data_IF_706665169397
#
_entry.id   IF_706665169397
#
_cell.length_a   1.000
_cell.length_b   1.000
_cell.length_c   1.000
_cell.angle_alpha   90.00
_cell.angle_beta   90.00
_cell.angle_gamma   90.00
#
_symmetry.space_group_name_H-M   'P 1'
#
loop_
_entity.id
_entity.type
_entity.pdbx_description
1 polymer ?
#
# COMPACT_ATOMS: atom_id res chain seq x y z
N UNK A 1 66.00 -26.09 27.84
CA UNK A 1 64.75 -26.06 27.43
C UNK A 1 64.28 -24.95 27.14
N UNK A 2 63.75 -24.63 26.17
CA UNK A 2 63.74 -23.04 25.66
C UNK A 2 62.08 -22.91 24.82
N UNK A 3 61.34 -22.62 25.11
CA UNK A 3 59.74 -22.42 24.80
C UNK A 3 59.77 -21.45 23.25
N UNK A 4 59.58 -21.54 21.95
CA UNK A 4 59.04 -20.96 20.59
C UNK A 4 57.50 -20.98 20.61
N UNK A 5 57.37 -19.67 20.98
CA UNK A 5 55.94 -18.99 20.54
C UNK A 5 55.55 -19.27 19.00
N UNK A 6 54.91 -19.77 18.30
CA UNK A 6 54.02 -19.50 17.08
C UNK A 6 52.35 -18.77 17.34
N UNK A 7 52.77 -17.70 17.12
CA UNK A 7 51.09 -17.31 16.61
C UNK A 7 50.89 -17.46 15.25
N UNK A 8 49.80 -17.95 15.08
CA UNK A 8 49.16 -18.02 13.62
C UNK A 8 48.41 -17.20 13.49
N UNK A 9 47.84 -16.46 12.87
CA UNK A 9 47.21 -15.33 12.09
C UNK A 9 45.88 -16.28 11.41
N UNK A 10 45.02 -16.25 12.73
CA UNK A 10 43.79 -16.36 11.43
C UNK A 10 43.22 -15.40 10.69
N UNK A 11 43.02 -15.28 9.13
CA UNK A 11 42.68 -14.20 8.44
C UNK A 11 41.34 -14.93 8.21
N UNK A 12 40.34 -14.29 9.21
CA UNK A 12 38.75 -14.05 8.84
C UNK A 12 38.13 -13.70 7.30
N UNK A 13 38.18 -14.24 6.42
CA UNK A 13 37.63 -13.77 4.91
C UNK A 13 36.38 -13.80 4.94
N UNK A 14 35.78 -12.57 5.78
CA UNK A 14 34.26 -12.22 5.57
C UNK A 14 33.68 -11.68 4.18
N UNK A 15 33.77 -12.65 4.01
CA UNK A 15 32.67 -12.98 2.42
C UNK A 15 31.18 -12.29 2.99
N UNK A 16 31.36 -11.08 2.66
CA UNK A 16 30.01 -10.31 2.32
C UNK A 16 29.53 -10.57 1.02
N UNK A 17 28.97 -11.80 0.85
CA UNK A 17 28.10 -11.47 -0.31
C UNK A 17 26.64 -10.78 -0.10
N UNK A 18 26.68 -9.46 -0.77
CA UNK A 18 25.82 -8.90 -0.90
C UNK A 18 25.00 -9.40 -2.27
N UNK A 19 23.70 -10.39 -1.97
CA UNK A 19 22.99 -10.88 -2.71
C UNK A 19 21.89 -9.91 -3.39
N UNK A 20 22.26 -9.54 -4.09
CA UNK A 20 21.35 -8.54 -5.11
C UNK A 20 20.19 -9.77 -5.27
N UNK A 21 19.02 -9.37 -4.27
CA UNK A 21 17.66 -10.43 -4.51
C UNK A 21 17.04 -9.48 -5.59
N UNK A 22 17.16 -10.67 -6.65
CA UNK A 22 16.53 -10.92 -8.16
C UNK A 22 14.96 -11.03 -7.60
N UNK A 23 14.28 -10.20 -8.02
CA UNK A 23 13.26 -10.00 -8.57
C UNK A 23 12.31 -11.34 -8.47
N UNK A 24 11.73 -11.47 -7.45
CA UNK A 24 10.81 -12.61 -7.40
C UNK A 24 9.41 -13.29 -7.76
N UNK A 25 8.79 -12.05 -7.17
CA UNK A 25 7.29 -11.91 -7.13
C UNK A 25 7.12 -11.86 -8.91
N UNK A 26 6.36 -12.46 -9.48
CA UNK A 26 5.80 -12.77 -11.12
C UNK A 26 4.42 -12.83 -11.09
N UNK A 27 3.79 -12.50 -12.26
CA UNK A 27 2.52 -12.99 -12.51
C UNK A 27 2.03 -14.17 -12.00
N UNK A 28 2.68 -15.44 -12.35
CA UNK A 28 2.03 -16.38 -12.62
C UNK A 28 1.81 -17.01 -10.80
N UNK A 29 3.14 -16.71 -10.10
CA UNK A 29 2.51 -17.14 -8.73
C UNK A 29 1.89 -15.71 -7.53
N UNK A 30 2.14 -15.07 -8.22
CA UNK A 30 1.70 -13.30 -7.54
C UNK A 30 0.86 -12.30 -8.05
N UNK A 31 -0.19 -11.58 -7.12
CA UNK A 31 -1.65 -10.94 -7.57
C UNK A 31 -1.26 -9.76 -7.24
N UNK A 32 -1.70 -9.14 -8.38
CA UNK A 32 -1.52 -6.97 -7.72
C UNK A 32 -2.98 -6.84 -7.61
N UNK A 33 -3.80 -6.94 -7.12
CA UNK A 33 -5.03 -6.21 -7.25
C UNK A 33 -4.81 -4.14 -7.19
N UNK A 34 -5.65 -3.76 -7.71
CA UNK A 34 -5.80 -2.04 -7.56
C UNK A 34 -7.42 -1.80 -7.38
N UNK A 35 -8.16 -1.31 -6.35
CA UNK A 35 -9.20 -0.90 -5.90
C UNK A 35 -9.65 0.49 -7.58
N UNK A 36 -10.28 -0.08 -8.45
CA UNK A 36 -10.50 0.89 -9.62
C UNK A 36 -11.97 1.27 -9.57
N UNK A 37 -12.63 1.48 -8.47
CA UNK A 37 -14.22 1.93 -8.00
C UNK A 37 -13.85 3.23 -7.96
N UNK A 38 -12.94 3.87 -7.48
CA UNK A 38 -12.83 5.44 -7.05
C UNK A 38 -12.80 6.33 -8.70
N UNK A 39 -13.46 6.95 -8.78
CA UNK A 39 -13.38 7.85 -9.83
C UNK A 39 -13.33 9.45 -10.04
N UNK A 40 -12.33 9.75 -10.91
CA UNK A 40 -11.79 11.07 -10.43
C UNK A 40 -13.04 12.24 -11.38
N UNK A 41 -13.37 13.91 -10.81
CA UNK A 41 -13.95 14.29 -11.23
C UNK A 41 -14.40 14.35 -12.19
N UNK A 42 -13.99 13.78 -13.35
CA UNK A 42 -14.16 13.91 -14.89
C UNK A 42 -15.83 12.76 -15.00
N UNK A 43 -16.84 12.81 -15.26
CA UNK A 43 -17.50 12.04 -15.71
C UNK A 43 -17.80 11.29 -16.02
N UNK A 44 -16.89 11.69 -17.81
CA UNK A 44 -16.85 10.96 -19.19
C UNK A 44 -15.43 9.85 -18.63
N UNK A 45 -14.93 10.01 -16.97
CA UNK A 45 -13.84 8.73 -17.10
C UNK A 45 -14.55 7.63 -15.97
N UNK A 46 -15.24 6.75 -16.45
CA UNK A 46 -15.89 5.81 -16.14
C UNK A 46 -15.23 4.52 -15.43
N UNK A 47 -15.91 3.75 -14.71
CA UNK A 47 -15.24 2.37 -14.47
C UNK A 47 -14.68 1.61 -15.99
N UNK A 48 -14.39 1.44 -17.43
CA UNK A 48 -13.84 1.40 -17.54
C UNK A 48 -12.47 1.51 -18.17
N UNK A 49 -12.69 3.63 -17.66
CA UNK A 49 -11.23 4.02 -17.77
C UNK A 49 -10.69 3.60 -16.36
N UNK A 50 -10.91 3.38 -15.81
CA UNK A 50 -10.18 3.09 -14.42
C UNK A 50 -9.55 1.25 -14.48
N UNK A 51 -10.75 0.41 -14.84
CA UNK A 51 -10.43 -0.74 -15.52
C UNK A 51 -9.23 -1.07 -16.41
N UNK A 52 -9.34 -0.19 -17.16
CA UNK A 52 -8.08 -0.12 -18.55
C UNK A 52 -7.23 0.17 -17.63
N UNK A 53 -6.93 1.50 -16.35
CA UNK A 53 -5.73 1.68 -16.17
C UNK A 53 -4.84 0.60 -15.43
N UNK A 54 -5.68 -0.23 -14.49
CA UNK A 54 -5.69 -1.09 -14.06
C UNK A 54 -4.99 -2.42 -14.84
N UNK A 55 -6.07 -2.61 -15.77
CA UNK A 55 -5.18 -3.64 -16.53
C UNK A 55 -3.76 -3.48 -17.40
N UNK A 56 -3.82 -2.33 -17.82
CA UNK A 56 -2.36 -1.78 -18.29
C UNK A 56 -1.10 -1.67 -17.18
N UNK A 57 -1.45 -1.75 -15.89
CA UNK A 57 -0.93 -1.85 -14.84
C UNK A 57 -0.09 -3.11 -14.89
N UNK A 58 -0.92 -4.01 -15.31
CA UNK A 58 -0.89 -5.57 -15.07
C UNK A 58 -1.05 -6.46 -13.93
N UNK A 59 -2.64 -5.51 -13.33
CA UNK A 59 -3.44 -5.92 -12.88
C UNK A 59 -3.79 -7.31 -13.38
N UNK A 60 -4.34 -8.15 -12.00
CA UNK A 60 -4.36 -10.28 -13.03
C UNK A 60 -5.25 -10.29 -11.48
N UNK A 61 -5.91 -9.75 -10.71
CA UNK A 61 -7.52 -9.54 -9.97
C UNK A 61 -7.78 -8.38 -9.66
N UNK A 62 -9.05 -8.27 -9.51
CA UNK A 62 -9.90 -7.02 -8.75
C UNK A 62 -10.94 -7.33 -8.01
N UNK A 63 -11.04 -6.86 -6.66
CA UNK A 63 -12.16 -6.09 -5.64
C UNK A 63 -13.52 -6.87 -6.06
N UNK A 64 -14.42 -7.01 -5.89
CA UNK A 64 -16.20 -6.53 -5.29
C UNK A 64 -16.08 -6.89 -4.35
N UNK A 65 -16.20 -5.31 -3.36
CA UNK A 65 -16.85 -5.06 -1.99
C UNK A 65 -18.27 -5.28 -1.57
N UNK A 66 -19.01 -6.04 -0.88
CA UNK A 66 -20.37 -5.41 -0.61
C UNK A 66 -20.35 -6.07 0.81
N UNK A 67 -21.09 -4.77 1.52
CA UNK A 67 -21.95 -5.05 2.53
C UNK A 67 -23.09 -6.22 2.79
N UNK A 68 -23.44 -6.49 3.63
CA UNK A 68 -24.63 -7.90 3.31
C UNK A 68 -26.17 -7.12 3.22
N UNK A 69 -25.98 -6.38 3.85
CA UNK A 69 -27.14 -5.09 3.89
C UNK A 69 -27.30 -4.86 2.65
N UNK A 70 -26.17 -4.52 1.30
CA UNK A 70 -26.68 -3.75 0.49
C UNK A 70 -27.11 -4.75 -0.60
N UNK A 71 -26.81 -6.00 -0.07
CA UNK A 71 -27.41 -7.54 -1.04
C UNK A 71 -28.71 -7.75 -0.62
N UNK A 72 -28.56 -7.41 1.08
CA UNK A 72 -30.34 -8.23 1.34
C UNK A 72 -30.85 -7.36 1.47
N UNK A 73 -31.66 -6.51 1.04
CA UNK A 73 -32.58 -4.62 0.97
C UNK A 73 -33.19 -5.02 2.06
N UNK A 74 -33.93 -6.25 2.29
CA UNK A 74 -35.10 -6.64 3.15
C UNK A 74 -34.87 -8.25 3.44
N UNK A 75 -35.56 -9.01 4.74
CA UNK A 75 -35.43 -10.45 4.75
C UNK A 75 -35.26 -11.15 3.78
N UNK A 76 -34.75 -12.11 3.44
CA UNK A 76 -34.69 -13.04 2.15
C UNK A 76 -35.27 -12.15 0.46
N UNK A 77 -34.64 -10.73 0.27
CA UNK A 77 -34.75 -9.94 -0.95
C UNK A 77 -33.59 -9.64 -1.44
N UNK A 78 -33.14 -9.65 -2.38
CA UNK A 78 -31.59 -9.74 -2.53
C UNK A 78 -31.61 -8.47 -3.89
N UNK A 79 -30.65 -7.94 -4.07
CA UNK A 79 -30.38 -7.27 -4.99
C UNK A 79 -29.00 -7.61 -5.36
N UNK A 80 -29.06 -8.50 -6.49
CA UNK A 80 -28.12 -8.91 -7.65
C UNK A 80 -27.49 -7.98 -8.63
N UNK A 81 -28.15 -6.91 -9.01
CA UNK A 81 -27.64 -6.17 -10.11
C UNK A 81 -26.24 -5.87 -10.05
N UNK A 82 -25.39 -5.95 -9.34
CA UNK A 82 -23.87 -5.60 -9.01
C UNK A 82 -22.88 -7.06 -9.57
N UNK A 83 -23.91 -8.32 -9.15
CA UNK A 83 -23.30 -9.44 -9.40
C UNK A 83 -23.54 -9.94 -10.75
N UNK A 84 -25.19 -9.70 -11.62
CA UNK A 84 -25.74 -9.77 -12.91
C UNK A 84 -24.33 -9.01 -13.85
N UNK A 85 -23.71 -7.42 -13.40
CA UNK A 85 -22.94 -6.94 -13.88
C UNK A 85 -22.14 -7.38 -14.20
N UNK A 86 -21.17 -8.08 -12.79
CA UNK A 86 -20.16 -8.74 -12.53
C UNK A 86 -19.52 -9.93 -13.78
N UNK A 87 -20.93 -10.89 -13.59
CA UNK A 87 -21.25 -11.99 -14.59
C UNK A 87 -20.87 -11.40 -16.21
N UNK A 88 -21.14 -10.45 -16.73
CA UNK A 88 -21.21 -10.18 -17.62
C UNK A 88 -19.65 -9.35 -18.10
N UNK A 89 -19.56 -8.53 -17.30
CA UNK A 89 -18.15 -7.27 -17.25
C UNK A 89 -16.95 -8.21 -17.28
N UNK A 90 -16.22 -8.76 -16.38
CA UNK A 90 -15.19 -9.60 -15.72
C UNK A 90 -14.93 -10.65 -16.89
N UNK A 91 -15.38 -11.74 -17.11
CA UNK A 91 -15.17 -13.01 -17.80
C UNK A 91 -14.63 -12.82 -19.73
N UNK A 92 -15.39 -11.21 -19.83
CA UNK A 92 -14.56 -10.70 -21.15
C UNK A 92 -13.87 -10.38 -21.29
N UNK A 93 -12.88 -9.84 -19.96
CA UNK A 93 -11.26 -10.00 -20.06
C UNK A 93 -10.74 -10.83 -18.97
N UNK A 94 -11.04 -12.08 -19.29
CA UNK A 94 -10.46 -13.02 -18.36
C UNK A 94 -9.91 -12.15 -16.80
N UNK A 95 -10.74 -11.98 -16.22
CA UNK A 95 -10.03 -10.98 -15.16
C UNK A 95 -10.88 -11.73 -13.75
N UNK A 96 -9.64 -12.49 -13.01
CA UNK A 96 -11.06 -12.99 -12.03
C UNK A 96 -11.12 -12.17 -10.47
N UNK A 97 -11.78 -12.21 -9.69
CA UNK A 97 -12.47 -11.42 -8.52
C UNK A 97 -12.25 -12.02 -7.45
N UNK A 98 -11.99 -11.14 -6.61
CA UNK A 98 -11.91 -11.40 -5.21
C UNK A 98 -13.25 -10.79 -4.47
N UNK A 99 -14.08 -11.64 -4.69
CA UNK A 99 -15.28 -11.18 -3.65
C UNK A 99 -15.43 -11.01 -2.08
N UNK A 100 -15.61 -9.68 -1.56
CA UNK A 100 -15.39 -9.33 -0.64
C UNK A 100 -16.95 -9.08 -0.23
N UNK A 101 -17.71 -10.14 0.93
CA UNK A 101 -19.30 -9.98 1.35
C UNK A 101 -18.85 -9.94 2.87
N UNK A 102 -19.55 -8.71 3.41
CA UNK A 102 -19.22 -8.25 4.51
C UNK A 102 -20.51 -7.84 5.81
N UNK A 103 -20.43 -9.52 6.22
CA UNK A 103 -21.56 -9.09 7.60
C UNK A 103 -21.00 -8.43 8.63
N UNK A 104 -19.88 -7.84 8.71
CA UNK A 104 -19.02 -6.54 9.70
C UNK A 104 -18.19 -6.29 8.70
N UNK A 105 -18.27 -4.84 8.74
CA UNK A 105 -17.58 -3.85 7.99
C UNK A 105 -16.42 -3.04 8.68
N UNK A 106 -15.71 -2.98 9.19
CA UNK A 106 -14.79 -2.58 10.17
C UNK A 106 -15.51 -2.35 12.15
N UNK A 107 -16.14 -1.43 12.46
CA UNK A 107 -17.08 -1.51 13.64
C UNK A 107 -18.19 -0.96 13.16
N UNK A 108 -18.78 -1.79 11.85
CA UNK A 108 -20.69 -1.48 11.89
C UNK A 108 -20.71 -3.42 11.68
N UNK A 109 -22.22 -3.10 12.28
CA UNK A 109 -22.49 -4.79 11.59
C UNK A 109 -23.46 -4.64 10.55
N UNK A 110 -23.10 -5.30 9.64
CA UNK A 110 -23.68 -5.36 8.14
C UNK A 110 -25.00 -6.25 8.11
N UNK A 111 -25.22 -6.37 8.67
CA UNK A 111 -26.41 -7.70 8.78
C UNK A 111 -27.68 -7.48 8.60
N UNK A 112 -28.95 -7.78 7.69
CA UNK A 112 -30.41 -7.80 7.38
C UNK A 112 -30.87 -7.43 9.30
N UNK A 113 -31.76 -6.08 9.01
CA UNK A 113 -32.32 -6.01 10.44
C UNK A 113 -32.90 -6.63 11.22
N UNK A 114 -33.46 -7.88 10.99
CA UNK A 114 -33.97 -8.31 11.74
C UNK A 114 -33.14 -9.87 12.39
N UNK A 115 -31.71 -9.45 11.74
CA UNK A 115 -30.72 -10.33 12.15
C UNK A 115 -29.93 -10.25 13.23
N UNK A 116 -29.98 -8.96 13.34
CA UNK A 116 -29.13 -7.92 14.01
C UNK A 116 -28.87 -8.10 15.57
N UNK A 117 -30.01 -8.71 15.98
CA UNK A 117 -29.98 -9.47 17.57
C UNK A 117 -29.52 -10.70 17.62
N UNK A 118 -29.24 -11.34 16.38
CA UNK A 118 -28.98 -12.76 16.81
C UNK A 118 -27.25 -13.04 16.90
N UNK A 119 -26.82 -13.97 17.58
CA UNK A 119 -25.58 -14.57 17.45
C UNK A 119 -25.17 -14.44 16.41
N UNK A 120 -23.82 -14.50 16.00
CA UNK A 120 -22.98 -15.37 14.80
C UNK A 120 -23.53 -16.71 14.50
N UNK A 121 -22.88 -17.29 15.18
CA UNK A 121 -23.17 -18.66 15.39
C UNK A 121 -25.14 -19.67 15.67
N UNK A 122 -25.77 -18.05 16.00
CA UNK A 122 -26.95 -18.47 15.30
C UNK A 122 -27.22 -19.26 14.16
N UNK A 123 -27.82 -20.57 14.11
CA UNK A 123 -28.42 -21.35 12.48
C UNK A 123 -28.72 -20.72 12.04
N UNK A 124 -30.05 -19.55 11.93
CA UNK A 124 -30.45 -18.63 11.48
C UNK A 124 -30.21 -18.01 10.55
N UNK A 125 -28.90 -17.56 10.98
CA UNK A 125 -27.94 -16.17 10.79
C UNK A 125 -26.96 -17.01 9.92
N UNK A 126 -26.09 -18.10 10.00
CA UNK A 126 -25.83 -19.04 9.17
C UNK A 126 -26.34 -19.52 7.93
N UNK A 127 -27.72 -19.71 8.13
CA UNK A 127 -28.40 -20.68 7.12
C UNK A 127 -28.86 -18.96 6.24
N UNK A 128 -28.85 -18.00 6.78
CA UNK A 128 -29.31 -17.19 5.86
C UNK A 128 -27.99 -16.05 4.83
N UNK A 129 -26.81 -16.56 5.48
CA UNK A 129 -25.76 -16.25 4.93
C UNK A 129 -25.59 -17.14 3.84
N UNK A 130 -26.37 -18.63 3.98
CA UNK A 130 -25.77 -19.53 3.03
C UNK A 130 -26.39 -19.70 1.82
N UNK A 131 -27.57 -19.01 2.32
CA UNK A 131 -28.78 -18.53 1.02
C UNK A 131 -28.34 -17.50 -0.30
N UNK A 132 -28.05 -16.57 0.31
CA UNK A 132 -27.01 -15.17 -0.28
C UNK A 132 -26.06 -16.05 -0.34
N UNK A 133 -25.36 -16.51 -0.58
CA UNK A 133 -24.47 -17.67 -1.59
C UNK A 133 -24.68 -18.07 -2.57
N UNK A 134 -26.10 -18.82 -2.11
CA UNK A 134 -26.57 -19.77 -3.45
C UNK A 134 -27.01 -18.72 -4.54
N UNK A 135 -28.01 -17.48 -3.99
CA UNK A 135 -27.84 -16.46 -4.72
C UNK A 135 -27.01 -15.91 -5.43
N UNK A 136 -25.89 -15.54 -4.62
CA UNK A 136 -24.74 -14.71 -5.50
C UNK A 136 -24.04 -15.86 -6.71
N UNK A 137 -24.05 -17.10 -6.70
CA UNK A 137 -23.76 -18.05 -7.10
C UNK A 137 -25.10 -18.06 -8.25
N UNK A 138 -26.18 -18.19 -8.07
CA UNK A 138 -26.62 -18.08 -9.69
C UNK A 138 -26.02 -17.33 -10.17
N UNK A 139 -26.16 -16.09 -9.88
CA UNK A 139 -25.89 -14.50 -10.78
C UNK A 139 -24.37 -14.40 -10.97
N UNK A 140 -23.70 -15.31 -10.72
CA UNK A 140 -21.80 -15.49 -11.11
C UNK A 140 -21.76 -16.84 -11.64
N UNK A 141 -22.68 -17.48 -12.81
CA UNK A 141 -21.79 -18.48 -13.19
C UNK A 141 -20.46 -18.69 -13.74
N UNK A 142 -20.22 -17.51 -14.59
CA UNK A 142 -19.49 -17.17 -15.33
C UNK A 142 -18.01 -16.75 -14.75
N UNK A 143 -18.26 -15.59 -13.32
CA UNK A 143 -16.75 -15.65 -12.83
C UNK A 143 -16.15 -16.19 -12.60
N UNK A 144 -14.74 -15.93 -12.57
CA UNK A 144 -13.31 -16.71 -11.89
C UNK A 144 -13.12 -15.96 -10.33
N UNK A 145 -13.43 -16.80 -9.27
CA UNK A 145 -13.02 -16.27 -7.95
C UNK A 145 -11.88 -16.78 -7.74
N UNK A 146 -11.08 -15.41 -7.30
CA UNK A 146 -9.70 -15.47 -6.96
C UNK A 146 -10.07 -15.82 -5.68
N UNK A 147 -10.55 -15.21 -4.94
CA UNK A 147 -11.11 -15.80 -3.69
C UNK A 147 -12.46 -15.32 -3.19
N UNK A 148 -13.20 -15.64 -1.71
CA UNK A 148 -14.42 -15.03 -1.05
C UNK A 148 -13.46 -15.04 0.33
N UNK A 149 -13.85 -13.21 0.61
CA UNK A 149 -13.78 -13.12 1.90
C UNK A 149 -14.55 -12.55 2.54
N UNK A 150 -15.08 -13.21 3.47
CA UNK A 150 -16.19 -13.16 4.63
C UNK A 150 -15.94 -11.48 5.74
N UNK A 151 -16.28 -11.11 5.09
CA UNK A 151 -15.84 -9.73 6.59
C UNK A 151 -14.96 -9.22 6.31
N UNK A 152 -14.69 -8.04 6.69
CA UNK A 152 -13.35 -6.79 6.47
C UNK A 152 -13.42 -5.84 8.14
N UNK A 153 -12.17 -5.82 8.07
CA UNK A 153 -11.89 -5.21 8.91
C UNK A 153 -12.67 -5.23 10.62
N UNK A 154 -12.75 -6.51 10.28
CA UNK A 154 -13.87 -7.00 11.83
C UNK A 154 -13.51 -7.76 13.13
N UNK A 155 -12.62 -7.63 13.42
CA UNK A 155 -11.51 -7.44 14.30
C UNK A 155 -11.68 -6.28 15.47
N UNK A 156 -12.06 -5.12 14.67
CA UNK A 156 -12.61 -3.60 15.29
C UNK A 156 -13.55 -3.97 15.25
N UNK A 157 -14.76 -4.05 14.93
CA UNK A 157 -16.27 -4.94 15.88
C UNK A 157 -15.86 -5.34 16.89
N UNK A 158 -15.55 -6.55 16.88
CA UNK A 158 -15.55 -7.91 17.72
C UNK A 158 -14.24 -7.47 19.06
N UNK A 159 -13.65 -6.60 18.86
CA UNK A 159 -12.82 -6.03 19.70
C UNK A 159 -12.44 -7.55 20.33
N UNK A 160 -11.72 -6.79 22.56
CA UNK A 160 -11.55 -8.07 23.09
C UNK A 160 -12.49 -9.07 23.20
N UNK A 161 -13.85 -8.93 22.84
CA UNK A 161 -14.85 -10.14 23.42
C UNK A 161 -14.75 -11.25 22.87
N UNK A 162 -14.10 -12.04 23.78
CA UNK A 162 -13.85 -13.75 23.15
C UNK A 162 -15.05 -14.31 22.79
N UNK A 163 -16.24 -14.18 23.42
CA UNK A 163 -17.28 -14.32 22.86
C UNK A 163 -17.92 -14.91 21.50
N UNK A 164 -17.78 -13.10 20.97
CA UNK A 164 -18.47 -12.79 19.23
C UNK A 164 -17.22 -13.36 18.64
N UNK A 165 -15.78 -13.33 19.21
CA UNK A 165 -14.56 -14.19 18.19
C UNK A 165 -15.13 -15.51 18.48
N UNK A 166 -15.73 -15.92 19.20
CA UNK A 166 -15.86 -17.51 18.87
C UNK A 166 -17.51 -18.04 18.18
N UNK A 167 -18.17 -17.29 18.29
CA UNK A 167 -19.38 -16.96 17.60
C UNK A 167 -19.24 -17.00 15.89
N UNK A 168 -18.22 -15.64 15.63
CA UNK A 168 -17.64 -15.21 14.34
C UNK A 168 -17.22 -16.51 14.07
N UNK A 169 -16.49 -17.11 14.48
CA UNK A 169 -15.46 -17.97 14.07
C UNK A 169 -16.60 -19.61 13.67
N UNK A 170 -16.95 -19.50 14.26
CA UNK A 170 -18.04 -20.75 14.29
C UNK A 170 -19.06 -20.36 13.08
N UNK A 171 -19.46 -19.21 12.84
CA UNK A 171 -20.52 -18.21 11.53
C UNK A 171 -19.58 -18.81 10.52
N UNK A 172 -18.19 -18.11 9.98
CA UNK A 172 -16.92 -18.39 9.32
C UNK A 172 -16.69 -19.74 8.78
N UNK A 173 -16.84 -20.79 10.21
CA UNK A 173 -16.09 -22.31 9.71
C UNK A 173 -17.75 -22.49 8.71
N UNK A 174 -18.52 -22.19 9.18
CA UNK A 174 -19.89 -23.08 8.55
C UNK A 174 -19.86 -22.74 7.18
N UNK A 175 -19.75 -21.34 6.86
CA UNK A 175 -20.24 -20.36 5.62
C UNK A 175 -18.79 -20.94 4.79
N UNK A 176 -17.85 -20.82 4.98
CA UNK A 176 -16.81 -21.46 4.27
C UNK A 176 -16.67 -22.16 3.58
N UNK A 177 -16.92 -23.56 4.87
CA UNK A 177 -16.76 -24.82 3.65
C UNK A 177 -18.48 -24.84 2.97
N UNK A 178 -19.48 -24.48 3.15
CA UNK A 178 -20.83 -24.52 2.11
C UNK A 178 -20.17 -23.66 1.18
N UNK A 179 -19.62 -22.19 1.03
CA UNK A 179 -19.31 -21.55 -0.11
C UNK A 179 -18.33 -22.78 -1.04
N UNK A 180 -17.41 -23.70 -0.79
CA UNK A 180 -16.50 -24.57 -1.26
C UNK A 180 -17.29 -25.44 -1.72
N UNK A 181 -18.65 -25.70 -1.39
CA UNK A 181 -19.24 -26.59 -2.14
C UNK A 181 -20.06 -25.87 -3.71
N UNK A 182 -20.14 -24.73 -3.41
CA UNK A 182 -20.60 -23.89 -4.48
C UNK A 182 -19.75 -23.56 -5.80
N UNK A 183 -18.54 -23.53 -5.18
CA UNK A 183 -17.96 -23.00 -6.00
C UNK A 183 -16.11 -24.00 -6.07
N UNK A 184 -16.27 -25.03 -6.40
CA UNK A 184 -15.41 -26.32 -6.15
C UNK A 184 -13.69 -25.43 -6.60
N UNK A 185 -12.73 -25.74 -5.25
CA UNK A 185 -11.25 -25.20 -5.33
C UNK A 185 -11.16 -23.79 -4.81
N UNK A 186 -12.50 -23.10 -4.52
CA UNK A 186 -12.29 -21.25 -4.22
C UNK A 186 -11.66 -21.42 -2.94
N UNK A 187 -11.01 -20.78 -2.75
CA UNK A 187 -9.99 -20.45 -2.05
C UNK A 187 -11.28 -19.38 -1.13
N UNK A 188 -10.88 -19.67 0.30
CA UNK A 188 -12.25 -18.31 1.43
C UNK A 188 -10.57 -17.50 2.78
N UNK A 189 -10.90 -16.86 2.69
CA UNK A 189 -10.36 -15.71 3.37
C UNK A 189 -11.42 -15.27 4.35
N UNK A 190 -10.76 -14.60 5.47
CA UNK A 190 -11.75 -13.00 6.07
C UNK A 190 -10.93 -12.59 6.98
N UNK A 191 -10.98 -10.95 6.52
CA UNK A 191 -9.74 -9.78 6.37
C UNK A 191 -10.29 -9.65 7.58
N UNK A 192 -9.00 -9.31 8.44
CA UNK A 192 -8.94 -8.64 9.77
C UNK A 192 -7.59 -7.33 9.46
N UNK A 193 -7.76 -6.29 10.62
CA UNK A 193 -6.38 -5.54 10.64
C UNK A 193 -5.29 -5.84 10.91
N UNK A 194 -3.80 -5.12 10.22
CA UNK A 194 -2.76 -5.74 10.51
C UNK A 194 -2.81 -5.88 12.00
N UNK A 195 -3.13 -4.71 12.96
CA UNK A 195 -3.43 -4.73 14.18
C UNK A 195 -4.17 -5.51 15.49
N UNK A 196 -4.93 -6.25 14.37
CA UNK A 196 -6.04 -6.72 14.97
C UNK A 196 -5.14 -8.10 14.91
N UNK A 197 -4.90 -8.43 13.77
CA UNK A 197 -3.69 -9.83 13.41
C UNK A 197 -2.44 -9.92 14.59
N UNK A 198 -2.15 -8.77 15.03
CA UNK A 198 -0.91 -8.90 15.79
C UNK A 198 -1.45 -8.52 17.26
N UNK A 199 -1.95 -8.14 17.69
CA UNK A 199 -2.52 -7.83 19.07
C UNK A 199 -3.31 -8.89 19.74
N UNK A 200 -4.54 -9.45 19.04
CA UNK A 200 -5.57 -10.19 19.06
C UNK A 200 -4.61 -11.94 18.39
N UNK A 201 -3.57 -11.81 18.57
CA UNK A 201 -3.21 -13.12 17.66
C UNK A 201 -4.01 -14.53 18.06
N UNK A 202 -4.28 -15.05 19.29
CA UNK A 202 -4.61 -16.15 19.84
C UNK A 202 -6.27 -16.25 18.97
N UNK A 203 -6.96 -15.27 18.83
CA UNK A 203 -8.26 -15.21 18.36
C UNK A 203 -8.23 -15.19 16.64
N UNK A 204 -7.21 -14.54 16.01
CA UNK A 204 -7.14 -14.48 14.65
C UNK A 204 -6.58 -15.75 14.17
N UNK A 205 -5.63 -16.40 14.79
CA UNK A 205 -5.06 -17.83 14.72
C UNK A 205 -6.21 -18.92 14.61
N UNK A 206 -7.20 -18.70 15.79
CA UNK A 206 -8.09 -19.83 15.53
C UNK A 206 -8.97 -19.40 14.73
N UNK A 207 -9.45 -17.78 14.42
CA UNK A 207 -10.37 -18.11 13.02
C UNK A 207 -9.59 -18.21 11.83
N UNK A 208 -8.64 -18.05 11.41
CA UNK A 208 -8.11 -18.35 10.46
C UNK A 208 -7.57 -20.00 10.11
N UNK A 209 -8.00 -20.86 10.99
CA UNK A 209 -7.65 -22.10 11.45
C UNK A 209 -8.74 -22.78 9.63
N UNK A 210 -9.25 -22.34 9.25
CA UNK A 210 -9.81 -22.92 7.94
C UNK A 210 -10.05 -21.86 6.77
N UNK A 211 -9.41 -20.60 7.37
CA UNK A 211 -8.96 -20.25 5.83
C UNK A 211 -8.17 -20.37 4.95
N UNK A 212 -8.06 -20.65 3.79
CA UNK A 212 -7.10 -20.95 2.70
C UNK A 212 -5.88 -19.45 2.38
N UNK A 213 -6.30 -18.21 2.82
CA UNK A 213 -5.43 -17.12 2.76
C UNK A 213 -6.06 -16.73 4.16
N UNK A 214 -4.31 -15.97 4.47
CA UNK A 214 -4.71 -14.95 5.81
C UNK A 214 -5.12 -13.42 5.23
N UNK A 215 -6.35 -13.01 5.15
CA UNK A 215 -6.64 -12.25 4.53
C UNK A 215 -6.25 -10.69 5.97
N UNK A 216 -5.80 -9.97 4.94
CA UNK A 216 -5.29 -8.54 5.82
C UNK A 216 -5.34 -7.72 4.83
N UNK A 217 -5.66 -6.04 6.03
CA UNK A 217 -5.94 -4.60 5.46
C UNK A 217 -4.57 -3.98 6.52
N UNK A 218 -3.64 -3.60 5.74
CA UNK A 218 -2.44 -2.60 5.85
C UNK A 218 -2.39 -1.05 5.56
N UNK A 219 -2.10 -0.34 6.47
CA UNK A 219 -1.91 0.95 6.42
C UNK A 219 -0.67 1.28 7.73
N UNK A 220 0.41 1.71 7.47
CA UNK A 220 1.39 1.89 8.44
C UNK A 220 1.15 2.79 9.15
N UNK A 221 -0.31 3.20 10.10
CA UNK A 221 -0.29 4.01 10.74
C UNK A 221 -0.30 4.66 12.54
N UNK A 222 0.19 5.39 12.94
CA UNK A 222 0.27 5.45 14.15
C UNK A 222 -1.43 5.70 14.51
N UNK A 223 -1.14 5.37 16.14
CA UNK A 223 -2.86 5.58 17.13
C UNK A 223 -4.07 7.25 16.48
N UNK A 224 -2.79 7.66 16.18
CA UNK A 224 -3.38 9.16 15.45
C UNK A 224 -3.57 9.44 14.05
N UNK A 225 -3.84 8.07 13.46
CA UNK A 225 -4.07 8.42 11.84
C UNK A 225 -2.59 9.05 10.66
N UNK A 226 -1.46 9.25 11.73
CA UNK A 226 -0.45 10.15 10.72
C UNK A 226 0.74 8.63 10.52
N UNK A 227 1.17 8.89 9.54
CA UNK A 227 1.65 7.53 8.68
C UNK A 227 3.15 7.38 9.88
N UNK A 228 3.34 6.14 10.14
CA UNK A 228 4.85 5.36 10.40
C UNK A 228 5.56 5.30 9.19
N UNK A 229 6.82 5.58 9.05
CA UNK A 229 7.86 5.31 8.17
C UNK A 229 7.55 4.20 7.54
N UNK A 230 8.04 4.03 6.26
CA UNK A 230 8.11 3.47 5.19
C UNK A 230 9.40 2.28 5.70
N UNK A 231 9.92 2.58 6.19
CA UNK A 231 10.80 1.01 7.08
C UNK A 231 9.99 0.18 7.66
N UNK A 232 8.85 0.32 8.43
CA UNK A 232 8.56 -0.58 9.25
C UNK A 232 7.93 -1.78 8.33
N UNK A 233 8.05 -1.46 7.27
CA UNK A 233 7.45 -2.31 5.89
C UNK A 233 7.84 -3.50 6.14
N UNK A 234 9.28 -3.85 5.92
CA UNK A 234 9.94 -5.11 6.18
C UNK A 234 9.59 -6.05 7.26
N UNK A 235 9.43 -4.89 8.88
CA UNK A 235 9.03 -6.14 10.12
C UNK A 235 8.39 -6.37 10.66
N UNK A 236 7.04 -5.46 9.66
CA UNK A 236 5.66 -6.00 9.59
C UNK A 236 5.28 -7.21 8.39
N UNK A 237 5.64 -7.02 7.69
CA UNK A 237 5.87 -8.50 6.49
C UNK A 237 6.46 -9.77 7.42
N UNK A 238 7.20 -9.65 7.78
CA UNK A 238 8.31 -10.30 8.59
C UNK A 238 7.42 -10.98 9.75
N UNK A 239 6.73 -10.10 10.43
CA UNK A 239 5.44 -10.28 11.62
C UNK A 239 4.08 -11.36 11.52
N UNK A 240 3.96 -11.10 10.12
CA UNK A 240 2.97 -11.76 9.79
C UNK A 240 3.21 -12.91 9.32
N UNK A 241 4.73 -13.13 8.55
CA UNK A 241 5.03 -14.22 7.89
C UNK A 241 5.65 -15.38 9.07
N UNK A 242 5.72 -14.52 10.16
CA UNK A 242 6.28 -15.44 11.31
C UNK A 242 4.64 -16.18 11.99
N UNK A 243 3.91 -15.48 11.99
CA UNK A 243 2.34 -15.56 12.46
C UNK A 243 1.98 -16.90 12.02
N UNK A 244 2.07 -16.76 10.36
CA UNK A 244 1.58 -17.54 9.26
C UNK A 244 2.37 -18.23 8.29
N UNK A 245 3.26 -19.40 8.79
CA UNK A 245 4.37 -19.70 8.33
C UNK A 245 4.17 -20.54 7.23
N UNK A 246 2.60 -21.18 7.07
CA UNK A 246 2.17 -22.32 6.35
C UNK A 246 1.09 -21.72 5.55
N UNK A 247 0.91 -20.78 5.68
CA UNK A 247 -0.43 -20.40 5.09
C UNK A 247 0.11 -18.85 4.31
N UNK A 248 -0.76 -18.90 2.92
CA UNK A 248 -0.38 -17.66 1.72
C UNK A 248 -1.03 -16.18 2.26
N UNK A 249 -0.48 -15.07 2.58
CA UNK A 249 -0.94 -14.15 3.04
C UNK A 249 -1.47 -13.42 1.55
N UNK A 250 -2.66 -12.74 1.69
CA UNK A 250 -3.39 -11.92 0.87
C UNK A 250 -3.71 -10.02 1.77
N UNK A 251 -3.15 -9.40 1.25
CA UNK A 251 -3.39 -8.03 1.50
C UNK A 251 -4.62 -7.52 0.82
N UNK A 252 -5.56 -7.20 1.26
CA UNK A 252 -6.99 -6.80 0.40
C UNK A 252 -7.89 -5.63 0.37
N UNK A 253 -6.36 -5.26 1.58
CA UNK A 253 -6.43 -3.40 1.52
C UNK A 253 -5.52 -2.88 1.83
N UNK A 254 -4.29 -2.39 1.15
CA UNK A 254 -2.86 -2.47 1.51
C UNK A 254 -2.73 -0.54 0.70
N UNK A 255 -2.24 0.38 1.62
CA UNK A 255 -2.45 2.06 1.26
C UNK A 255 -1.23 2.66 1.73
N UNK A 256 -1.02 3.85 1.85
CA UNK A 256 -0.30 5.05 2.06
C UNK A 256 -0.69 6.07 2.13
N UNK A 257 -1.24 7.44 2.94
CA UNK A 257 -1.98 8.28 2.43
C UNK A 257 -1.03 9.55 1.94
N UNK A 258 -1.51 10.29 0.55
CA UNK A 258 -0.27 11.30 0.41
C UNK A 258 -0.49 12.40 1.12
N UNK A 259 -0.99 12.94 2.19
CA UNK A 259 -1.58 14.11 2.63
C UNK A 259 -0.21 14.38 3.64
N UNK A 260 0.25 16.08 3.97
CA UNK A 260 1.05 16.55 4.74
C UNK A 260 0.57 16.66 6.40
N UNK A 261 -1.28 16.42 6.34
CA UNK A 261 -1.74 16.21 7.67
C UNK A 261 -1.58 15.10 7.94
N UNK A 262 -1.46 14.14 7.27
CA UNK A 262 -1.56 12.23 7.73
C UNK A 262 0.39 12.16 8.13
N UNK A 263 1.41 13.33 8.23
CA UNK A 263 2.81 13.42 7.90
C UNK A 263 3.51 12.80 6.97
N UNK A 264 2.64 13.07 5.29
CA UNK A 264 3.18 12.17 4.66
C UNK A 264 2.74 13.21 3.88
N UNK A 265 3.47 12.71 2.40
CA UNK A 265 3.93 13.28 0.62
C UNK A 265 3.61 12.30 -0.45
N UNK A 266 3.01 12.62 -1.36
CA UNK A 266 3.44 11.63 -2.80
C UNK A 266 5.02 11.01 -2.46
N UNK A 267 5.58 11.95 -2.32
CA UNK A 267 6.87 11.42 -2.54
C UNK A 267 7.28 10.02 -1.28
N UNK A 268 6.84 10.17 -0.29
CA UNK A 268 6.38 9.01 0.69
C UNK A 268 5.87 7.74 0.26
N UNK A 269 4.71 8.43 -0.51
CA UNK A 269 4.04 7.47 -0.87
C UNK A 269 4.34 6.45 -1.74
N UNK A 270 5.18 7.33 -2.89
CA UNK A 270 5.87 6.28 -4.29
C UNK A 270 6.89 5.85 -3.16
N UNK A 271 8.15 5.75 -2.30
CA UNK A 271 8.69 5.28 -1.23
C UNK A 271 8.02 3.75 -0.92
N UNK A 272 6.39 3.95 -0.47
CA UNK A 272 5.88 3.15 0.31
C UNK A 272 6.03 1.71 -0.61
N UNK A 273 5.33 2.03 -2.21
CA UNK A 273 5.71 1.14 -3.52
C UNK A 273 6.37 0.32 -3.69
N UNK A 274 7.93 1.45 -3.63
CA UNK A 274 8.93 0.99 -3.75
C UNK A 274 9.47 -0.48 -2.70
N UNK A 275 9.45 0.12 -1.48
CA UNK A 275 9.51 -0.36 -0.41
C UNK A 275 8.50 -1.64 -0.47
N UNK A 276 7.41 -1.77 -0.67
CA UNK A 276 6.44 -2.81 -0.58
C UNK A 276 7.36 -3.67 -1.33
N UNK A 277 7.37 -3.49 -3.25
CA UNK A 277 8.13 -3.95 -3.75
C UNK A 277 9.08 -5.66 -3.10
N UNK A 278 10.21 -4.17 -3.25
CA UNK A 278 11.67 -5.17 -2.25
C UNK A 278 11.53 -5.92 -1.55
N UNK A 279 10.32 -5.48 -0.26
CA UNK A 279 9.85 -6.72 0.83
C UNK A 279 9.16 -8.18 0.26
N UNK A 280 8.02 -7.58 -0.59
CA UNK A 280 7.36 -8.65 -1.21
C UNK A 280 8.33 -9.37 -2.10
N UNK A 281 9.47 -9.54 -2.57
CA UNK A 281 10.24 -9.97 -3.63
C UNK A 281 11.38 -10.93 -2.41
N UNK A 282 10.92 -10.66 -1.02
CA UNK A 282 12.12 -11.18 0.05
C UNK A 282 10.94 -12.25 0.54
N UNK A 283 9.58 -12.02 0.41
CA UNK A 283 8.28 -12.64 0.97
C UNK A 283 7.62 -13.62 0.04
N UNK A 284 8.08 -13.58 -1.47
CA UNK A 284 7.50 -13.81 -2.53
C UNK A 284 6.26 -14.84 -2.46
N UNK A 285 6.84 -15.79 -1.71
CA UNK A 285 6.82 -17.87 -1.17
C UNK A 285 5.39 -17.36 -0.53
N UNK A 286 5.21 -16.08 0.59
CA UNK A 286 4.45 -16.15 1.66
C UNK A 286 3.05 -15.09 1.30
N UNK A 287 3.36 -14.20 0.71
CA UNK A 287 2.87 -13.19 0.27
C UNK A 287 1.85 -13.33 -1.07
N UNK A 288 0.98 -13.76 -1.34
CA UNK A 288 0.27 -14.06 -2.58
C UNK A 288 -0.11 -12.98 -3.06
N UNK A 289 -0.60 -12.19 -2.35
CA UNK A 289 -1.26 -10.82 -2.94
C UNK A 289 -1.17 -9.56 -2.63
N UNK A 290 -1.12 -8.60 -3.24
CA UNK A 290 -1.57 -7.21 -2.62
C UNK A 290 -2.71 -6.49 -3.42
N UNK A 291 -3.47 -5.82 -3.04
CA UNK A 291 -4.41 -5.24 -3.45
C UNK A 291 -4.42 -3.61 -2.91
N UNK A 292 -4.38 -2.87 -3.44
CA UNK A 292 -3.97 -1.55 -3.76
C UNK A 292 -5.05 -0.39 -3.34
N UNK A 293 -5.16 0.03 -2.26
CA UNK A 293 -6.89 1.13 -1.91
C UNK A 293 -5.85 2.74 -1.75
N UNK A 294 -6.19 3.15 -2.98
CA UNK A 294 -7.39 2.96 -4.64
C UNK A 294 -6.93 3.68 -5.30
N UNK A 295 -7.31 3.38 -6.44
CA UNK A 295 -6.91 3.90 -7.64
C UNK A 295 -7.11 5.27 -7.68
N UNK A 296 -7.99 6.37 -7.30
CA UNK A 296 -8.29 7.22 -7.28
C UNK A 296 -8.57 7.76 -5.40
N UNK A 297 -7.43 9.49 -5.28
CA UNK A 297 -8.18 10.32 -4.13
C UNK A 297 -10.34 10.31 -4.32
N UNK A 298 -10.37 10.07 -2.87
CA UNK A 298 -11.68 10.77 -2.40
C UNK A 298 -11.83 11.80 -2.92
N UNK A 299 -13.56 12.38 -2.90
CA UNK A 299 -13.78 13.67 -3.12
C UNK A 299 -14.61 13.56 -1.66
N UNK A 300 -14.52 15.12 -1.53
CA UNK A 300 -15.52 15.51 -0.30
C UNK A 300 -16.42 14.74 0.10
N UNK A 301 -17.49 14.52 -1.07
CA UNK A 301 -19.09 13.91 -0.65
C UNK A 301 -18.33 12.33 -0.18
N UNK A 302 -17.91 11.76 -0.80
CA UNK A 302 -17.17 10.37 -0.40
C UNK A 302 -16.40 10.42 1.33
N UNK A 303 -15.66 11.31 1.17
CA UNK A 303 -14.94 10.99 2.39
C UNK A 303 -16.06 11.59 4.05
N UNK A 304 -16.75 12.60 3.19
CA UNK A 304 -18.01 12.66 4.71
C UNK A 304 -18.84 11.76 4.36
N UNK A 305 -19.19 10.88 3.56
CA UNK A 305 -19.91 9.94 3.77
C UNK A 305 -19.06 8.78 4.88
N UNK A 306 -17.85 8.25 4.18
CA UNK A 306 -17.34 7.57 5.04
C UNK A 306 -16.80 7.92 6.23
N UNK A 307 -16.54 9.56 6.90
CA UNK A 307 -16.95 9.89 8.55
C UNK A 307 -18.04 9.78 9.05
N UNK A 308 -18.89 9.92 8.04
CA UNK A 308 -20.40 9.68 9.02
C UNK A 308 -20.62 8.19 9.30
N UNK A 309 -20.45 7.40 8.56
CA UNK A 309 -20.65 5.97 7.82
C UNK A 309 -19.76 5.12 9.50
N UNK A 310 -18.42 5.53 9.70
CA UNK A 310 -17.65 5.52 10.43
C UNK A 310 -17.75 5.80 12.27
N UNK A 311 -18.39 6.88 11.99
CA UNK A 311 -18.46 7.65 13.66
C UNK A 311 -17.08 8.48 13.42
N UNK A 312 -16.04 9.15 13.05
CA UNK A 312 -15.24 9.95 13.27
C UNK A 312 -15.19 10.53 12.15
N UNK A 313 -14.97 12.01 13.34
CA UNK A 313 -14.76 13.28 12.31
C UNK A 313 -13.43 13.96 12.75
N UNK A 314 -12.40 13.06 12.83
CA UNK A 314 -10.93 13.55 13.00
C UNK A 314 -10.67 13.66 11.89
N UNK A 315 -9.63 15.10 11.78
CA UNK A 315 -9.53 15.81 10.81
C UNK A 315 -8.40 14.83 9.75
N UNK A 316 -7.20 14.27 10.40
CA UNK A 316 -6.00 13.64 10.26
C UNK A 316 -6.94 11.88 9.47
N UNK A 317 -8.17 11.57 10.21
CA UNK A 317 -8.38 10.22 9.66
C UNK A 317 -9.50 10.72 8.10
N UNK A 318 -9.88 11.55 8.04
CA UNK A 318 -10.06 12.35 7.03
C UNK A 318 -9.41 12.30 5.89
N UNK A 319 -8.71 12.82 6.18
CA UNK A 319 -7.62 13.34 5.40
C UNK A 319 -6.52 11.98 4.44
N UNK A 320 -6.48 10.91 5.77
CA UNK A 320 -6.10 9.87 5.13
C UNK A 320 -7.52 9.08 4.12
N UNK A 321 -8.50 8.72 4.43
CA UNK A 321 -9.19 8.85 3.50
C UNK A 321 -9.34 9.55 2.19
N UNK A 322 -8.76 10.74 2.23
CA UNK A 322 -8.98 11.75 0.87
C UNK A 322 -8.11 10.73 0.22
N UNK A 323 -6.63 10.66 0.88
CA UNK A 323 -5.54 11.20 -0.20
C UNK A 323 -5.02 9.49 -0.48
N UNK A 324 -5.81 8.75 -0.32
CA UNK A 324 -5.33 7.43 -0.52
C UNK A 324 -4.97 6.95 -1.84
N UNK A 325 -5.15 8.19 -2.77
CA UNK A 325 -5.42 7.49 -3.93
C UNK A 325 -4.02 7.22 -4.45
N UNK A 326 -3.87 6.26 -5.55
CA UNK A 326 -2.81 6.78 -6.70
C UNK A 326 -2.98 7.76 -7.48
N UNK A 327 -3.95 8.15 -8.04
CA UNK A 327 -3.87 9.23 -8.67
C UNK A 327 -4.90 10.06 -7.86
N UNK A 328 -4.92 11.50 -8.42
CA UNK A 328 -5.80 12.98 -8.31
C UNK A 328 -7.11 12.46 -8.51
N UNK A 329 -7.49 13.15 -7.64
CA UNK A 329 -9.42 13.18 -8.16
C UNK A 329 -9.75 14.14 -8.82
N UNK A 330 -9.30 15.52 -8.89
CA UNK A 330 -9.50 16.58 -9.46
C UNK A 330 -9.33 16.18 -11.14
N UNK A 331 -10.37 16.82 -12.32
CA UNK A 331 -10.31 16.59 -13.53
C UNK A 331 -10.30 15.38 -13.82
N UNK A 332 -9.56 14.75 -15.15
CA UNK A 332 -9.34 13.68 -15.09
C UNK A 332 -8.28 12.59 -14.37
N UNK A 333 -8.36 13.37 -13.23
CA UNK A 333 -7.35 12.65 -12.15
C UNK A 333 -5.49 12.53 -12.51
N UNK A 334 -4.60 13.51 -12.61
CA UNK A 334 -3.11 13.19 -12.49
C UNK A 334 -2.67 11.90 -11.75
N UNK A 335 -2.05 11.37 -12.02
CA UNK A 335 -1.08 10.35 -11.82
C UNK A 335 -0.38 10.76 -11.19
N UNK A 336 -0.44 10.42 -9.65
CA UNK A 336 0.88 10.80 -8.72
C UNK A 336 2.46 9.78 -8.71
N UNK A 337 3.26 10.32 -8.24
CA UNK A 337 4.57 9.57 -8.32
C UNK A 337 4.51 8.07 -7.87
N UNK A 338 3.58 7.75 -7.60
CA UNK A 338 3.79 6.08 -6.16
C UNK A 338 2.55 5.41 -7.94
N UNK A 339 1.97 6.02 -8.50
CA UNK A 339 1.31 5.50 -10.05
C UNK A 339 1.97 4.82 -10.41
N UNK A 340 2.88 6.00 -11.09
CA UNK A 340 4.10 5.82 -11.57
C UNK A 340 5.04 4.91 -11.40
N UNK A 341 5.60 4.85 -10.04
CA UNK A 341 6.29 4.08 -9.34
C UNK A 341 5.77 2.42 -9.42
N UNK A 342 4.66 2.15 -9.16
CA UNK A 342 3.57 0.81 -9.05
C UNK A 342 3.27 0.21 -10.92
N UNK A 343 3.38 1.02 -12.08
CA UNK A 343 3.53 0.77 -13.12
C UNK A 343 5.42 0.43 -13.10
N UNK A 344 6.48 0.57 -13.20
CA UNK A 344 7.29 0.37 -13.22
C UNK A 344 7.96 -1.08 -11.70
N UNK A 345 7.27 -0.85 -10.93
CA UNK A 345 7.57 -1.95 -10.21
C UNK A 345 7.24 -3.39 -10.72
N UNK A 346 5.52 -3.20 -11.33
CA UNK A 346 5.21 -4.29 -11.72
C UNK A 346 5.57 -4.28 -13.63
N UNK A 347 6.00 -3.44 -13.91
CA UNK A 347 6.82 -4.15 -15.19
C UNK A 347 8.02 -4.54 -15.10
N UNK A 348 9.35 -3.88 -14.11
CA UNK A 348 10.49 -4.87 -13.55
C UNK A 348 10.17 -6.29 -13.50
N UNK A 349 8.74 -6.49 -12.89
CA UNK A 349 8.46 -7.87 -12.88
C UNK A 349 7.39 -9.10 -13.66
N UNK A 350 7.57 -8.54 -14.99
CA UNK A 350 6.72 -8.83 -16.17
C UNK A 350 5.30 -8.58 -15.74
N UNK A 351 4.44 -8.08 -15.29
CA UNK A 351 3.50 -7.57 -15.27
C UNK A 351 2.45 -7.02 -16.48
N UNK A 352 3.32 -5.72 -16.87
CA UNK A 352 3.24 -5.41 -17.98
C UNK A 352 4.34 -4.48 -18.66
N UNK A 353 4.02 -4.54 -20.07
CA UNK A 353 4.80 -4.29 -20.71
C UNK A 353 5.09 -2.36 -21.40
N UNK A 354 4.15 -1.80 -20.40
CA UNK A 354 4.18 -0.38 -20.57
C UNK A 354 5.10 0.11 -21.72
N UNK A 355 5.03 1.26 -22.36
CA UNK A 355 6.18 2.12 -22.60
C UNK A 355 6.60 3.29 -21.59
N UNK A 356 6.98 3.32 -20.33
CA UNK A 356 7.32 3.98 -19.49
C UNK A 356 8.47 4.33 -19.08
N UNK A 357 9.79 4.95 -18.93
CA UNK A 357 10.45 5.57 -18.67
C UNK A 357 10.81 5.42 -16.74
N UNK A 358 11.18 4.12 -16.47
CA UNK A 358 11.18 3.56 -15.03
C UNK A 358 13.06 4.02 -14.87
N UNK A 359 12.84 5.20 -13.63
CA UNK A 359 13.81 5.37 -13.29
C UNK A 359 14.37 4.02 -12.70
N UNK A 360 15.81 3.77 -13.08
CA UNK A 360 16.47 2.48 -12.04
C UNK A 360 16.50 3.04 -10.86
N UNK A 361 15.98 2.24 -10.01
CA UNK A 361 16.22 2.05 -8.57
C UNK A 361 17.26 0.69 -8.48
N UNK A 362 18.30 1.26 -8.92
CA UNK A 362 19.40 -0.04 -8.85
C UNK A 362 19.18 -0.47 -7.14
N UNK A 363 18.93 -1.57 -6.93
CA UNK A 363 18.23 -2.56 -5.97
C UNK A 363 19.68 -2.90 -5.46
N UNK A 364 20.12 -1.71 -4.52
CA UNK A 364 21.34 -2.14 -3.46
C UNK A 364 20.94 -2.27 -2.31
N UNK A 365 20.64 -3.43 -1.09
CA UNK A 365 19.99 -3.54 -0.11
C UNK A 365 21.36 -3.10 1.03
N UNK A 366 20.80 -1.50 1.40
CA UNK A 366 21.11 -1.30 2.81
C UNK A 366 20.45 0.12 3.23
N UNK A 367 19.09 -0.03 3.72
CA UNK A 367 19.43 1.23 4.43
C UNK A 367 20.40 1.76 5.60
N UNK A 368 21.36 2.19 4.76
CA UNK A 368 22.38 3.11 5.69
C UNK A 368 21.79 4.71 5.74
N UNK A 369 21.11 5.06 6.59
CA UNK A 369 20.81 6.44 6.53
C UNK A 369 21.90 7.24 6.53
N UNK A 370 22.76 7.33 5.71
CA UNK A 370 23.40 8.38 5.89
C UNK A 370 24.41 8.13 4.52
N UNK A 371 24.32 8.83 2.80
CA UNK A 371 25.36 9.26 1.99
C UNK A 371 24.46 10.03 1.05
N UNK A 372 23.58 10.48 1.09
CA UNK A 372 22.83 11.68 -0.01
C UNK A 372 22.85 12.57 0.74
N UNK A 373 22.69 12.90 2.24
CA UNK A 373 22.61 14.47 2.72
C UNK A 373 23.31 15.64 2.15
N UNK A 374 23.40 16.02 0.73
CA UNK A 374 23.63 17.49 0.38
C UNK A 374 23.19 18.23 2.12
N UNK A 375 24.78 18.86 2.58
CA UNK A 375 24.08 19.49 4.15
C UNK A 375 24.45 21.13 3.53
N UNK A 376 23.81 21.67 3.65
CA UNK A 376 23.67 23.50 3.76
C UNK A 376 23.72 24.29 4.61
N UNK A 377 24.60 24.91 5.22
CA UNK A 377 25.28 25.45 6.24
C UNK A 377 25.85 26.96 6.62
N UNK A 378 25.46 27.48 7.30
CA UNK A 378 24.22 28.05 8.28
C UNK A 378 23.08 28.27 7.07
N UNK A 379 21.91 28.06 7.44
CA UNK A 379 20.88 28.40 6.83
C UNK A 379 19.42 28.56 7.93
N UNK A 380 19.86 30.65 8.07
CA UNK A 380 20.00 31.52 6.96
C UNK A 380 21.25 31.80 7.13
N UNK A 381 22.13 31.70 5.95
CA UNK A 381 23.38 32.37 5.88
C UNK A 381 23.36 33.66 5.92
N UNK A 382 24.79 34.02 6.24
CA UNK A 382 25.18 35.78 6.82
C UNK A 382 25.72 36.61 5.43
N UNK A 383 27.12 35.87 5.72
CA UNK A 383 28.41 36.03 4.94
C UNK A 383 28.93 34.89 4.12
N UNK A 384 28.51 33.62 4.71
CA UNK A 384 29.34 32.39 3.93
C UNK A 384 28.39 31.65 4.17
N UNK A 385 28.39 30.26 3.19
CA UNK A 385 27.29 29.03 2.66
C UNK A 385 28.41 27.97 2.58
N UNK A 386 28.49 26.98 3.42
CA UNK A 386 28.91 25.92 3.12
C UNK A 386 28.07 24.94 2.67
N UNK A 387 28.70 24.23 1.48
CA UNK A 387 27.94 23.20 0.79
C UNK A 387 28.70 22.10 1.15
N UNK A 388 28.34 20.98 1.71
CA UNK A 388 28.90 19.57 1.85
C UNK A 388 28.22 18.59 1.00
N UNK A 389 28.90 17.84 0.61
CA UNK A 389 28.59 16.56 -0.51
C UNK A 389 28.96 15.75 0.27
N UNK A 390 28.72 14.21 -0.10
CA UNK A 390 29.30 13.47 0.69
C UNK A 390 29.69 12.44 -0.28
N UNK A 391 29.72 12.75 -1.67
CA UNK A 391 30.37 12.20 -2.82
C UNK A 391 31.79 13.36 -3.44
N UNK A 392 32.76 12.92 -3.89
CA UNK A 392 33.42 13.98 -4.56
C UNK A 392 32.87 14.76 -6.03
N UNK A 393 32.55 15.83 -5.73
CA UNK A 393 32.40 16.73 -7.29
C UNK A 393 33.68 16.18 -8.02
N UNK A 394 33.07 16.05 -9.56
CA UNK A 394 33.99 16.08 -10.68
C UNK A 394 33.67 17.15 -11.67
N UNK A 395 34.62 17.64 -11.87
CA UNK A 395 34.11 19.34 -12.74
C UNK A 395 33.06 19.65 -13.18
N UNK A 396 32.20 20.06 -11.55
CA UNK A 396 30.67 20.61 -11.32
C UNK A 396 30.67 22.18 -11.43
N UNK A 397 29.60 22.41 -11.93
CA UNK A 397 28.82 23.34 -11.81
C UNK A 397 28.09 23.88 -10.74
N UNK A 398 28.00 25.30 -10.18
CA UNK A 398 27.16 25.89 -9.02
C UNK A 398 26.93 26.83 -9.01
N UNK A 399 25.51 26.87 -9.61
CA UNK A 399 24.60 27.86 -9.50
C UNK A 399 23.62 28.80 -8.64
N UNK A 400 23.75 29.55 -8.40
CA UNK A 400 22.87 30.21 -7.10
C UNK A 400 21.89 31.07 -8.29
N UNK A 401 20.43 31.04 -8.18
CA UNK A 401 19.53 31.77 -8.58
C UNK A 401 18.48 32.61 -7.01
N UNK A 402 18.10 33.36 -7.67
CA UNK A 402 17.03 34.44 -6.55
C UNK A 402 15.57 34.05 -7.00
N UNK A 403 14.52 34.76 -5.85
CA UNK A 403 13.25 34.05 -6.01
C UNK A 403 12.80 34.12 -7.66
N UNK A 404 13.45 35.56 -8.69
CA UNK A 404 12.87 35.31 -9.64
C UNK A 404 13.05 35.18 -11.11
N UNK A 405 14.32 33.38 -10.68
CA UNK A 405 15.19 33.06 -11.04
C UNK A 405 16.48 33.25 -11.79
N UNK A 406 16.57 34.63 -11.65
CA UNK A 406 18.07 35.12 -12.59
C UNK A 406 19.41 34.71 -11.46
N UNK A 407 20.38 33.81 -12.37
CA UNK A 407 21.54 33.89 -11.74
C UNK A 407 22.44 34.75 -11.10
N UNK A 408 22.49 34.66 -9.84
CA UNK A 408 23.36 35.98 -8.73
C UNK A 408 24.67 35.22 -8.75
N UNK A 409 25.42 34.30 -8.55
CA UNK A 409 26.69 33.16 -9.10
C UNK A 409 26.39 32.24 -9.50
N UNK A 410 27.64 32.13 -10.18
CA UNK A 410 28.36 30.91 -11.03
C UNK A 410 29.60 30.36 -10.95
N UNK A 411 29.95 29.32 -10.28
CA UNK A 411 30.96 28.34 -10.11
C UNK A 411 31.21 27.46 -11.13
N UNK A 412 32.47 27.26 -11.54
CA UNK A 412 32.41 25.79 -12.36
C UNK A 412 33.68 25.00 -12.10
N UNK A 413 34.02 24.27 -13.15
CA UNK A 413 34.74 23.04 -12.77
C UNK A 413 35.31 22.57 -10.62
N UNK A 414 34.64 22.04 -10.49
CA UNK A 414 34.34 22.61 -8.99
C UNK A 414 34.92 20.72 -8.65
N UNK A 415 35.78 20.61 -8.07
CA UNK A 415 36.91 19.14 -7.68
C UNK A 415 36.47 19.22 -6.38
N UNK A 416 35.86 19.26 -5.38
CA UNK A 416 35.68 19.13 -4.03
C UNK A 416 34.38 18.24 -3.25
N UNK A 417 34.56 17.97 -1.91
CA UNK A 417 33.39 17.84 -1.01
C UNK A 417 32.86 18.54 -0.31
N UNK A 418 33.62 19.64 0.01
CA UNK A 418 32.90 20.85 0.86
C UNK A 418 33.13 22.02 -0.21
N UNK A 419 32.25 23.60 -0.53
CA UNK A 419 32.73 24.27 -0.94
C UNK A 419 32.23 25.24 -0.14
N UNK A 420 33.21 26.11 0.16
CA UNK A 420 32.68 27.54 0.74
C UNK A 420 32.53 28.88 -0.27
N UNK A 421 31.07 29.23 0.33
CA UNK A 421 30.65 30.06 -0.75
C UNK A 421 30.61 31.55 -0.42
N UNK A 422 31.43 32.57 -0.04
CA UNK A 422 30.77 33.58 -0.29
C UNK A 422 29.38 34.20 -0.50
N UNK A 423 28.69 34.74 0.83
CA UNK A 423 27.38 35.22 0.33
C UNK A 423 27.30 36.73 0.76
N UNK A 424 28.33 37.73 0.69
CA UNK A 424 28.29 39.16 1.29
C UNK A 424 27.64 40.25 0.54
N UNK A 425 28.00 39.65 -0.71
CA UNK A 425 27.23 40.28 -2.09
C UNK A 425 25.58 40.04 -2.31
N UNK A 426 25.12 38.95 -1.91
CA UNK A 426 23.94 38.78 -2.06
C UNK A 426 22.65 39.32 -0.82
N UNK A 427 21.48 40.01 -1.58
CA UNK A 427 20.32 40.89 -0.66
C UNK A 427 20.20 39.77 0.44
N UNK A 428 19.02 39.99 1.59
CA UNK A 428 18.19 39.09 2.62
C UNK A 428 16.92 38.68 1.60
N UNK A 429 16.94 37.21 1.49
CA UNK A 429 16.00 36.68 0.88
C UNK A 429 16.30 35.14 0.25
N UNK A 430 15.22 34.56 -0.26
CA UNK A 430 15.25 33.19 -0.17
C UNK A 430 16.06 32.83 -1.79
N UNK A 431 17.10 32.27 -1.89
CA UNK A 431 18.06 31.67 -3.02
C UNK A 431 17.91 30.00 -3.25
N UNK A 432 18.26 29.54 -4.46
CA UNK A 432 18.21 28.41 -4.26
C UNK A 432 19.44 27.56 -5.77
N UNK A 433 20.00 26.90 -4.66
CA UNK A 433 21.74 26.81 -5.28
C UNK A 433 21.09 25.72 -6.05
N UNK A 434 22.05 25.37 -7.55
CA UNK A 434 21.71 24.33 -8.75
C UNK A 434 23.28 23.53 -8.74
N UNK A 435 23.81 22.46 -8.34
CA UNK A 435 24.99 21.98 -8.33
C UNK A 435 24.30 21.38 -9.84
N UNK A 436 25.08 21.00 -10.67
CA UNK A 436 25.80 20.51 -12.27
C UNK A 436 26.53 19.10 -12.43
N UNK A 437 26.46 17.93 -12.60
CA UNK A 437 27.75 17.63 -13.30
C UNK A 437 27.15 16.99 -14.31
N UNK A 438 28.01 16.17 -15.01
CA UNK A 438 27.53 15.11 -16.53
C UNK A 438 26.50 14.32 -16.45
N UNK A 439 26.54 13.58 -14.87
CA UNK A 439 25.57 12.58 -14.59
C UNK A 439 24.73 13.06 -13.65
N UNK A 440 24.73 14.30 -12.62
CA UNK A 440 23.75 14.56 -11.72
C UNK A 440 23.58 16.24 -11.61
N UNK A 441 21.94 16.05 -11.17
CA UNK A 441 21.28 17.97 -11.04
C UNK A 441 20.73 17.50 -9.78
N UNK A 442 22.20 18.78 -8.74
CA UNK A 442 20.55 18.89 -7.21
C UNK A 442 20.48 20.71 -7.11
N UNK A 443 19.40 20.44 -6.69
CA UNK A 443 18.47 21.49 -6.20
C UNK A 443 18.59 21.89 -4.60
N UNK A 444 18.85 22.93 -3.71
CA UNK A 444 18.80 23.29 -2.88
C UNK A 444 17.98 24.73 -2.76
N UNK A 445 17.40 25.11 -1.85
CA UNK A 445 17.02 26.33 -1.10
C UNK A 445 17.73 26.47 0.06
N UNK A 446 18.06 28.03 0.52
CA UNK A 446 18.66 28.64 1.58
C UNK A 446 18.15 30.24 1.51
N UNK A 447 18.32 30.45 2.92
CA UNK A 447 17.65 31.49 3.32
C UNK A 447 18.71 32.77 3.61
N UNK A 448 19.01 34.11 2.51
CA UNK A 448 19.94 34.85 3.26
C UNK A 448 19.33 36.14 4.47
N UNK A 449 19.62 36.35 5.75
CA UNK A 449 19.57 37.15 6.37
C UNK A 449 20.42 38.03 6.59
N UNK A 450 20.93 39.01 6.56
CA UNK A 450 21.74 40.25 7.07
C UNK A 450 21.27 41.07 7.38
#
# INVERSE_FOLDING_TARGET
MTTKSIFRTITIVGILCSTTIKAQINPTNNIIGVDVSTFPQNTSFNYDSCFALGVNLGMNSTGIYQNWTAIETSPNTFNLTIFDIANYYYPAYNMPIDLTIAPIHTNNLEVPSDLTTMAFNNPILINRFKTLLDSVKAHIPNVILSSLVIGSEHDVYLGTNATLWSQYTTFYDSVSVYAKTLWPGLKVATELTFTGITTQNAFAQTLNTNSDYIGVSYYPLNNNFTVKPVSTIPTDFATLVGLYTSKPICFYQYGYPSSATCNSSETQQAQFIAQTFTTWDTYAINVKKIDFTWLHDLDTAAVNFYGTYYGLTDTIFLEFLHTLGLRNWNGKGTDKASFTELQCQAKQRGYNNININCATTNTDASINNNNNLIAIFPNPAQNELNFETPFELINAEIKIYNQLGQIEKSMSNINARKINIETTDLSSGVYFIVLQNIDRQVHRKFIINK
#
